data_IF_158700448873
#
_entry.id   IF_158700448873
#
_cell.length_a   1.000
_cell.length_b   1.000
_cell.length_c   1.000
_cell.angle_alpha   90.00
_cell.angle_beta   90.00
_cell.angle_gamma   90.00
#
_symmetry.space_group_name_H-M   'P 1'
#
loop_
_entity.id
_entity.type
_entity.pdbx_description
1 polymer ?
#
# COMPACT_ATOMS: atom_id res chain seq x y z
N UNK A 1 36.11 -32.27 -29.16
CA UNK A 1 34.72 -32.88 -28.85
C UNK A 1 34.29 -32.05 -27.06
N UNK A 2 33.56 -31.98 -26.74
CA UNK A 2 33.51 -31.84 -24.85
C UNK A 2 32.82 -32.97 -24.77
N UNK A 3 32.30 -33.44 -23.81
CA UNK A 3 32.02 -34.74 -23.11
C UNK A 3 30.30 -34.95 -23.30
N UNK A 4 29.72 -35.58 -23.34
CA UNK A 4 28.40 -35.86 -22.89
C UNK A 4 27.66 -36.05 -21.75
N UNK A 5 27.26 -35.17 -21.44
CA UNK A 5 26.65 -34.89 -19.73
C UNK A 5 25.29 -36.09 -19.47
N UNK A 6 25.72 -37.56 -19.13
CA UNK A 6 25.36 -38.57 -18.58
C UNK A 6 23.85 -37.74 -17.86
N UNK A 7 22.70 -37.10 -17.92
CA UNK A 7 21.41 -37.28 -17.35
C UNK A 7 20.96 -38.50 -16.60
N UNK A 8 20.67 -38.89 -14.85
CA UNK A 8 20.55 -39.95 -15.02
C UNK A 8 18.63 -40.42 -15.39
N UNK A 9 18.32 -41.55 -15.86
CA UNK A 9 17.18 -41.88 -16.74
C UNK A 9 16.12 -41.97 -14.96
N UNK A 10 14.99 -41.55 -14.59
CA UNK A 10 14.49 -41.51 -13.06
C UNK A 10 13.55 -42.70 -13.71
N UNK A 11 13.65 -44.12 -13.33
CA UNK A 11 12.86 -45.11 -13.79
C UNK A 11 11.83 -45.20 -12.49
N UNK A 12 10.45 -44.21 -12.94
CA UNK A 12 9.34 -44.70 -12.27
C UNK A 12 8.65 -45.67 -12.80
N UNK A 13 8.61 -47.11 -12.45
CA UNK A 13 7.42 -48.42 -13.00
C UNK A 13 6.21 -48.30 -12.84
N UNK A 14 5.65 -47.67 -13.78
CA UNK A 14 4.18 -48.25 -13.83
C UNK A 14 3.62 -48.23 -14.62
N UNK A 15 2.69 -49.03 -15.27
CA UNK A 15 2.73 -49.70 -16.70
C UNK A 15 1.28 -48.31 -17.16
N UNK A 16 1.47 -47.94 -18.19
CA UNK A 16 0.19 -47.51 -18.89
C UNK A 16 -0.25 -45.98 -18.97
N UNK A 17 -0.02 -45.04 -17.88
CA UNK A 17 0.41 -43.87 -17.51
C UNK A 17 1.21 -42.73 -17.67
N UNK A 18 0.90 -41.59 -18.93
CA UNK A 18 1.61 -40.46 -18.93
C UNK A 18 1.91 -40.24 -17.26
N UNK A 19 3.45 -39.50 -16.94
CA UNK A 19 3.60 -38.60 -15.66
C UNK A 19 3.03 -37.81 -15.86
N UNK A 20 2.86 -37.12 -14.56
CA UNK A 20 2.03 -35.80 -14.11
C UNK A 20 3.51 -35.23 -14.55
N UNK A 21 2.78 -33.87 -15.01
CA UNK A 21 4.14 -32.56 -14.71
C UNK A 21 4.03 -32.33 -13.96
N UNK A 22 5.22 -31.77 -13.17
CA UNK A 22 5.25 -31.40 -11.34
C UNK A 22 5.90 -29.79 -11.88
N UNK A 23 6.19 -29.00 -10.89
CA UNK A 23 6.41 -27.48 -10.58
C UNK A 23 8.03 -27.86 -11.36
N UNK A 24 8.87 -28.72 -10.46
CA UNK A 24 10.46 -28.90 -10.56
C UNK A 24 10.61 -29.60 -11.74
N UNK A 25 9.66 -30.30 -12.17
CA UNK A 25 10.20 -30.43 -13.97
C UNK A 25 10.07 -29.14 -15.01
N UNK A 26 9.18 -28.83 -14.52
CA UNK A 26 9.01 -26.85 -15.13
C UNK A 26 10.02 -26.16 -14.88
N UNK A 27 10.29 -25.90 -13.78
CA UNK A 27 11.80 -25.14 -13.74
C UNK A 27 12.75 -25.89 -14.13
N UNK A 28 13.42 -26.95 -14.01
CA UNK A 28 14.60 -27.47 -15.11
C UNK A 28 13.98 -27.29 -15.99
N UNK A 29 13.08 -27.77 -17.30
CA UNK A 29 12.78 -27.53 -18.55
C UNK A 29 12.97 -25.96 -18.67
N UNK A 30 12.82 -25.35 -18.13
CA UNK A 30 13.08 -23.66 -18.24
C UNK A 30 14.79 -23.24 -18.67
N UNK A 31 15.09 -23.80 -17.36
CA UNK A 31 16.82 -23.71 -16.81
C UNK A 31 17.00 -24.44 -18.51
N UNK A 32 17.05 -25.82 -19.00
CA UNK A 32 17.52 -25.78 -20.00
C UNK A 32 17.87 -25.04 -21.25
N UNK A 33 16.58 -24.00 -21.25
CA UNK A 33 16.07 -23.37 -22.41
C UNK A 33 15.95 -23.99 -23.49
N UNK A 34 15.76 -22.60 -24.85
CA UNK A 34 16.02 -23.25 -25.96
C UNK A 34 17.18 -24.28 -26.85
N UNK A 35 18.20 -23.85 -26.32
CA UNK A 35 19.28 -25.06 -27.17
C UNK A 35 19.25 -26.26 -26.04
N UNK A 36 18.90 -26.79 -24.86
CA UNK A 36 18.46 -28.02 -23.99
C UNK A 36 17.18 -28.76 -24.66
N UNK A 37 16.00 -28.03 -24.45
CA UNK A 37 15.32 -28.41 -25.54
C UNK A 37 15.05 -28.80 -27.07
N UNK A 38 16.02 -28.26 -27.75
CA UNK A 38 16.01 -28.82 -29.23
C UNK A 38 17.11 -30.22 -29.54
N UNK A 39 18.00 -30.30 -28.11
CA UNK A 39 19.07 -31.03 -27.73
C UNK A 39 18.23 -32.11 -27.45
N UNK A 40 17.11 -31.95 -26.69
CA UNK A 40 16.16 -33.36 -26.46
C UNK A 40 15.34 -34.05 -27.49
N UNK A 41 15.60 -33.18 -28.65
CA UNK A 41 14.23 -33.49 -30.17
C UNK A 41 13.02 -32.37 -30.06
N UNK A 42 13.14 -31.25 -28.98
CA UNK A 42 11.96 -30.48 -28.66
C UNK A 42 11.26 -30.57 -28.52
N UNK A 43 9.87 -29.83 -27.32
CA UNK A 43 8.92 -30.15 -27.12
C UNK A 43 8.80 -31.71 -26.88
N UNK A 44 8.11 -32.33 -27.96
CA UNK A 44 8.28 -34.13 -28.33
C UNK A 44 9.49 -34.58 -27.87
N UNK A 45 10.25 -34.50 -28.00
CA UNK A 45 11.82 -35.54 -27.56
C UNK A 45 11.88 -35.28 -25.96
N UNK A 46 11.47 -33.60 -25.62
CA UNK A 46 11.33 -33.80 -23.82
C UNK A 46 10.10 -34.07 -23.21
N UNK A 47 9.53 -34.13 -24.03
CA UNK A 47 8.09 -35.18 -23.44
C UNK A 47 8.18 -36.78 -23.72
N UNK A 48 8.49 -37.40 -24.55
CA UNK A 48 9.46 -38.40 -24.66
C UNK A 48 10.17 -39.02 -23.27
N UNK A 49 11.27 -38.36 -23.38
CA UNK A 49 12.26 -38.21 -22.05
C UNK A 49 11.69 -38.41 -20.76
N UNK A 50 10.60 -37.64 -20.37
CA UNK A 50 10.23 -37.90 -19.45
C UNK A 50 8.85 -38.28 -18.87
N UNK A 51 8.67 -39.42 -20.18
CA UNK A 51 7.20 -39.73 -19.97
C UNK A 51 5.97 -39.52 -19.77
N UNK A 52 5.93 -37.85 -20.43
CA UNK A 52 4.89 -37.09 -19.52
C UNK A 52 4.08 -36.40 -21.41
N UNK A 53 2.93 -36.25 -20.93
CA UNK A 53 2.08 -35.85 -22.54
C UNK A 53 2.23 -34.50 -23.28
N UNK A 54 3.44 -34.27 -24.79
CA UNK A 54 3.63 -33.54 -25.08
C UNK A 54 2.15 -32.26 -25.10
N UNK A 55 1.36 -32.95 -25.56
CA UNK A 55 -0.03 -31.86 -25.26
C UNK A 55 -0.40 -31.41 -24.56
N UNK A 56 0.09 -32.11 -23.26
CA UNK A 56 0.08 -31.12 -22.17
C UNK A 56 1.21 -30.05 -21.22
N UNK A 57 2.52 -30.64 -21.81
CA UNK A 57 3.72 -29.58 -21.78
C UNK A 57 3.56 -28.53 -22.64
N UNK A 58 3.02 -28.56 -23.48
CA UNK A 58 2.83 -27.49 -24.81
C UNK A 58 1.84 -26.22 -23.88
N UNK A 59 1.02 -26.89 -23.26
CA UNK A 59 0.22 -26.08 -22.13
C UNK A 59 1.02 -25.06 -21.46
N UNK A 60 2.30 -25.12 -20.90
CA UNK A 60 2.58 -25.17 -19.43
C UNK A 60 4.22 -24.36 -19.96
N UNK A 61 5.00 -24.91 -21.50
CA UNK A 61 6.31 -24.77 -21.96
C UNK A 61 6.10 -24.70 -23.14
N UNK A 62 6.71 -23.66 -23.92
CA UNK A 62 7.41 -23.40 -25.18
C UNK A 62 8.74 -23.94 -25.63
N UNK A 63 8.44 -23.71 -27.17
CA UNK A 63 9.44 -24.95 -28.02
C UNK A 63 10.64 -23.64 -27.64
N UNK A 64 11.09 -22.46 -27.41
CA UNK A 64 11.88 -21.54 -27.07
C UNK A 64 12.29 -21.37 -25.68
N UNK A 65 12.30 -22.71 -24.46
CA UNK A 65 12.26 -22.58 -23.69
C UNK A 65 11.64 -21.70 -22.24
N UNK A 66 10.87 -20.88 -22.89
CA UNK A 66 9.95 -20.31 -21.70
C UNK A 66 8.72 -20.76 -21.15
N UNK A 67 8.92 -20.69 -20.21
CA UNK A 67 6.63 -20.95 -19.86
C UNK A 67 5.71 -19.87 -20.50
N UNK A 68 4.69 -20.82 -21.00
CA UNK A 68 3.27 -19.88 -21.44
C UNK A 68 2.73 -19.35 -19.85
N UNK A 69 1.73 -18.90 -20.04
CA UNK A 69 0.90 -18.01 -18.96
C UNK A 69 0.09 -18.95 -17.97
N UNK A 70 0.28 -20.10 -18.53
CA UNK A 70 -0.65 -21.16 -17.66
C UNK A 70 0.62 -21.69 -16.72
N UNK A 71 1.98 -22.10 -17.64
CA UNK A 71 3.15 -22.34 -17.00
C UNK A 71 3.55 -21.64 -15.89
N UNK A 72 3.79 -20.07 -15.96
CA UNK A 72 3.15 -19.20 -14.58
C UNK A 72 2.57 -19.28 -13.91
N UNK A 73 1.81 -19.12 -14.06
CA UNK A 73 0.44 -19.33 -12.97
C UNK A 73 0.78 -20.71 -11.95
N UNK A 74 0.89 -21.56 -12.31
CA UNK A 74 1.61 -22.97 -11.89
C UNK A 74 2.26 -22.91 -11.48
N UNK A 75 3.72 -22.45 -11.51
CA UNK A 75 4.95 -22.26 -10.70
C UNK A 75 5.12 -20.89 -9.92
N UNK A 76 4.13 -20.03 -9.88
CA UNK A 76 3.52 -18.76 -9.37
C UNK A 76 1.80 -19.10 -8.67
N UNK A 77 1.59 -20.15 -7.39
CA UNK A 77 -0.22 -20.32 -7.25
C UNK A 77 -0.80 -19.50 -6.21
N UNK A 78 0.57 -18.66 -5.85
CA UNK A 78 -0.03 -17.55 -4.94
C UNK A 78 -0.02 -16.36 -5.66
N UNK A 79 -0.98 -15.39 -5.16
CA UNK A 79 -1.18 -14.59 -5.79
C UNK A 79 -0.41 -13.06 -7.28
N UNK A 80 -1.52 -13.04 -7.79
CA UNK A 80 -1.20 -11.88 -8.99
C UNK A 80 -0.91 -10.75 -7.93
N UNK A 81 0.73 -9.77 -7.95
CA UNK A 81 0.43 -8.62 -7.38
C UNK A 81 -1.01 -7.58 -7.67
N UNK A 82 -1.63 -7.21 -6.76
CA UNK A 82 -2.62 -6.07 -6.55
C UNK A 82 -1.70 -5.05 -7.61
N UNK A 83 -2.66 -4.53 -8.64
CA UNK A 83 -2.12 -3.37 -9.34
C UNK A 83 -2.12 -1.73 -8.20
N UNK A 84 -1.28 -1.23 -7.92
CA UNK A 84 -1.05 -0.39 -7.00
C UNK A 84 -0.84 1.10 -7.81
N UNK A 85 -1.45 2.40 -7.27
CA UNK A 85 -1.19 3.66 -8.09
C UNK A 85 -0.18 3.91 -7.95
N UNK A 86 0.96 3.76 -7.30
CA UNK A 86 2.35 3.76 -7.94
C UNK A 86 3.08 3.01 -8.99
N UNK A 87 2.81 1.97 -9.13
CA UNK A 87 2.96 1.13 -10.26
C UNK A 87 2.40 1.32 -11.76
N UNK A 88 1.23 2.04 -11.48
CA UNK A 88 0.52 2.98 -12.52
C UNK A 88 0.70 4.20 -12.67
N UNK A 89 1.33 5.01 -12.04
CA UNK A 89 2.43 6.30 -12.08
C UNK A 89 3.80 5.93 -12.76
N UNK A 90 4.23 4.49 -12.36
CA UNK A 90 5.70 4.21 -13.21
C UNK A 90 5.26 4.02 -14.87
N UNK A 91 3.99 2.92 -14.78
CA UNK A 91 3.97 2.78 -16.22
C UNK A 91 3.50 3.32 -17.38
N UNK A 92 2.71 4.90 -16.21
CA UNK A 92 2.56 5.89 -17.30
C UNK A 92 3.98 6.64 -17.72
N UNK A 93 4.84 6.81 -16.88
CA UNK A 93 6.33 7.59 -17.14
C UNK A 93 7.08 6.53 -18.29
N UNK A 94 7.33 5.08 -18.01
CA UNK A 94 7.44 4.35 -19.28
C UNK A 94 7.08 4.88 -20.61
N UNK A 95 6.01 5.72 -20.95
CA UNK A 95 5.07 5.74 -22.22
C UNK A 95 5.21 4.59 -22.96
N UNK A 96 4.71 5.14 -24.03
CA UNK A 96 4.32 4.29 -25.07
C UNK A 96 5.45 2.96 -25.53
N UNK A 97 6.67 3.62 -25.56
CA UNK A 97 7.69 3.16 -25.85
C UNK A 97 8.02 2.09 -24.75
N UNK A 98 8.47 2.68 -23.87
CA UNK A 98 8.71 1.52 -23.21
C UNK A 98 7.54 0.34 -22.35
N UNK A 99 6.31 0.51 -22.63
CA UNK A 99 5.07 -0.44 -22.75
C UNK A 99 6.06 -1.53 -23.86
N UNK A 100 6.24 -0.73 -24.57
CA UNK A 100 6.07 -1.62 -26.10
C UNK A 100 7.61 -2.32 -25.88
N UNK A 101 8.77 -2.24 -25.35
CA UNK A 101 9.95 -2.46 -25.00
C UNK A 101 9.57 -4.05 -24.10
N UNK A 102 8.71 -4.07 -22.88
CA UNK A 102 8.23 -4.35 -22.48
C UNK A 102 7.67 -5.36 -22.85
N UNK A 103 7.35 -5.72 -24.29
CA UNK A 103 6.24 -6.75 -24.99
C UNK A 103 4.88 -6.22 -25.26
N UNK A 104 4.28 -5.16 -24.60
CA UNK A 104 3.26 -4.60 -24.72
C UNK A 104 2.67 -5.14 -23.09
N UNK A 105 1.55 -4.22 -23.10
CA UNK A 105 0.85 -4.72 -21.60
C UNK A 105 0.36 -6.16 -21.51
N UNK A 106 0.81 -7.33 -22.29
CA UNK A 106 1.02 -8.46 -21.81
C UNK A 106 2.07 -8.95 -21.17
N UNK A 107 3.67 -7.95 -22.06
CA UNK A 107 4.94 -8.68 -21.67
C UNK A 107 4.91 -7.28 -20.22
N UNK A 108 4.67 -6.63 -19.92
CA UNK A 108 4.12 -5.36 -18.70
C UNK A 108 3.65 -6.33 -17.73
N UNK A 109 2.56 -7.07 -17.89
CA UNK A 109 1.76 -7.83 -16.65
C UNK A 109 2.75 -9.21 -16.19
N UNK A 110 3.15 -9.73 -17.42
CA UNK A 110 4.54 -10.84 -16.65
C UNK A 110 5.33 -10.31 -16.48
N UNK A 111 6.14 -9.31 -16.26
CA UNK A 111 7.28 -8.69 -16.00
C UNK A 111 7.28 -8.30 -14.05
N UNK A 112 5.49 -7.92 -13.93
CA UNK A 112 5.37 -7.71 -12.73
C UNK A 112 4.24 -8.71 -11.90
N UNK A 113 3.99 -9.90 -12.38
CA UNK A 113 2.99 -10.53 -12.16
C UNK A 113 1.70 -10.19 -11.84
N UNK A 114 1.30 -9.71 -12.34
CA UNK A 114 0.40 -9.05 -12.34
C UNK A 114 -0.98 -9.10 -13.26
N UNK A 115 -2.42 -9.05 -12.87
CA UNK A 115 -3.33 -9.20 -13.82
C UNK A 115 -3.21 -8.79 -15.63
N UNK A 116 -2.85 -9.30 -16.41
CA UNK A 116 -3.53 -8.84 -17.88
C UNK A 116 -4.65 -7.63 -17.80
N UNK A 117 -5.73 -8.72 -17.00
CA UNK A 117 -6.86 -7.98 -17.61
C UNK A 117 -7.02 -6.89 -16.55
N UNK A 118 -6.86 -6.91 -15.62
CA UNK A 118 -6.26 -5.98 -14.46
C UNK A 118 -5.76 -4.85 -15.17
N UNK A 119 -4.42 -5.28 -15.64
CA UNK A 119 -4.03 -4.16 -16.37
C UNK A 119 -4.91 -3.30 -17.44
N UNK A 120 -5.19 -4.05 -18.09
CA UNK A 120 -5.96 -3.29 -19.29
C UNK A 120 -6.91 -2.57 -18.82
N UNK A 121 -7.85 -2.96 -17.44
CA UNK A 121 -8.93 -2.25 -17.26
C UNK A 121 -8.28 -0.25 -16.39
N UNK A 122 -7.13 -0.95 -16.52
CA UNK A 122 -6.34 0.45 -15.60
C UNK A 122 -5.51 1.21 -16.98
N UNK A 123 -5.35 0.75 -17.65
CA UNK A 123 -3.76 1.87 -18.76
C UNK A 123 -4.28 1.09 -19.88
N UNK A 124 -3.70 1.87 -20.56
CA UNK A 124 -4.10 1.99 -22.23
C UNK A 124 -2.25 1.43 -22.88
N UNK A 125 -3.00 0.67 -24.12
CA UNK A 125 -1.84 0.53 -24.67
C UNK A 125 -0.82 1.85 -25.13
N UNK A 126 -1.40 3.10 -25.31
CA UNK A 126 -0.80 4.45 -25.28
C UNK A 126 -0.19 4.87 -23.94
N UNK A 127 0.19 4.10 -23.11
CA UNK A 127 0.70 4.36 -21.69
C UNK A 127 -0.53 5.66 -20.75
N UNK A 128 -1.49 6.07 -21.29
CA UNK A 128 -2.41 6.67 -20.37
C UNK A 128 -3.43 5.37 -19.98
N UNK A 129 -3.85 6.51 -18.77
CA UNK A 129 -4.53 5.55 -17.85
C UNK A 129 -5.92 5.79 -18.57
N UNK A 130 -6.92 4.95 -17.78
CA UNK A 130 -8.13 5.07 -17.93
C UNK A 130 -8.91 5.37 -16.49
N UNK A 131 -10.16 6.01 -17.16
CA UNK A 131 -10.81 6.71 -15.72
C UNK A 131 -10.17 5.58 -14.41
N UNK A 132 -10.82 4.20 -14.27
CA UNK A 132 -10.12 3.15 -13.14
C UNK A 132 -8.69 3.23 -12.82
N UNK A 133 -7.89 3.44 -13.73
CA UNK A 133 -6.22 3.88 -13.49
C UNK A 133 -6.68 5.27 -12.47
N UNK A 134 -7.50 5.95 -13.45
CA UNK A 134 -6.69 7.23 -12.90
C UNK A 134 -7.33 7.06 -11.20
N UNK A 135 -8.48 7.06 -10.80
CA UNK A 135 -9.11 6.92 -9.50
C UNK A 135 -8.22 5.93 -8.33
N UNK A 136 -7.73 4.90 -8.95
CA UNK A 136 -7.15 3.88 -8.32
C UNK A 136 -5.58 4.64 -8.07
N UNK A 137 -4.76 5.45 -8.74
CA UNK A 137 -3.70 6.59 -8.70
C UNK A 137 -4.08 7.29 -7.49
N UNK A 138 -5.37 8.14 -7.54
CA UNK A 138 -6.24 8.84 -6.69
C UNK A 138 -6.05 8.24 -5.59
N UNK A 139 -6.38 7.16 -4.99
CA UNK A 139 -6.90 6.37 -4.02
C UNK A 139 -5.49 6.37 -2.86
N UNK A 140 -4.32 6.25 -4.00
CA UNK A 140 -3.09 5.90 -3.60
C UNK A 140 -2.43 6.97 -2.63
N UNK A 141 -2.79 8.11 -3.29
CA UNK A 141 -2.40 9.57 -2.84
C UNK A 141 -3.35 10.26 -2.02
N UNK A 142 -3.48 9.95 -0.80
CA UNK A 142 -3.83 11.06 0.34
C UNK A 142 -3.63 12.22 0.14
N UNK A 143 -4.88 13.23 -0.04
CA UNK A 143 -4.75 14.69 0.09
C UNK A 143 -4.44 15.24 1.36
N UNK A 144 -3.80 16.09 1.59
CA UNK A 144 -3.51 16.87 3.19
C UNK A 144 -4.94 17.59 3.59
N UNK A 145 -5.55 17.48 4.37
CA UNK A 145 -6.43 18.28 5.15
C UNK A 145 -6.19 19.69 4.88
N UNK A 146 -7.04 20.65 4.31
CA UNK A 146 -6.68 22.42 4.08
C UNK A 146 -7.38 22.94 4.75
N UNK A 147 -7.06 24.12 5.11
CA UNK A 147 -7.92 25.24 6.09
C UNK A 147 -9.09 25.59 4.82
N UNK A 148 -9.54 25.25 4.04
CA UNK A 148 -10.52 25.48 2.95
C UNK A 148 -11.41 24.60 3.46
N UNK A 149 -10.40 23.24 2.82
CA UNK A 149 -11.47 21.66 3.63
C UNK A 149 -12.23 22.52 5.04
N UNK A 150 -11.54 22.35 6.18
CA UNK A 150 -11.77 22.60 7.30
C UNK A 150 -12.86 23.69 7.55
N UNK A 151 -12.78 24.74 6.63
CA UNK A 151 -14.12 26.17 6.64
C UNK A 151 -15.22 25.38 6.21
N UNK A 152 -14.91 24.68 4.85
CA UNK A 152 -16.22 23.50 3.90
C UNK A 152 -16.87 22.66 5.38
N UNK A 153 -15.76 21.72 6.24
CA UNK A 153 -16.48 21.19 6.95
C UNK A 153 -17.38 21.35 7.88
N UNK A 154 -16.97 22.66 8.80
CA UNK A 154 -17.52 23.17 9.65
C UNK A 154 -18.74 23.41 9.61
N UNK A 155 -19.43 23.96 8.03
CA UNK A 155 -20.22 24.36 7.49
C UNK A 155 -21.46 23.19 7.28
N UNK A 156 -20.95 22.08 7.24
CA UNK A 156 -21.61 20.78 7.07
C UNK A 156 -22.54 20.48 8.22
N UNK A 157 -23.98 20.38 8.09
CA UNK A 157 -24.69 19.99 9.18
C UNK A 157 -24.53 18.29 9.51
N UNK A 158 -25.28 17.60 10.88
CA UNK A 158 -25.41 16.14 10.94
C UNK A 158 -26.12 15.35 9.80
N UNK A 159 -27.04 15.87 8.87
CA UNK A 159 -27.53 15.34 7.42
C UNK A 159 -26.27 15.38 6.56
N UNK A 160 -25.53 16.43 6.45
CA UNK A 160 -24.52 16.22 5.15
C UNK A 160 -23.47 15.35 5.81
N UNK A 161 -23.22 15.05 7.15
CA UNK A 161 -22.13 14.18 7.01
C UNK A 161 -22.73 12.67 6.96
N UNK A 162 -24.28 12.96 7.82
CA UNK A 162 -24.62 10.84 7.47
C UNK A 162 -24.83 10.96 5.88
N UNK A 163 -25.26 11.67 5.01
CA UNK A 163 -25.41 11.67 3.70
C UNK A 163 -23.86 11.66 2.79
N UNK A 164 -22.81 11.69 3.01
CA UNK A 164 -21.64 11.58 2.83
C UNK A 164 -20.98 10.01 3.46
N UNK A 165 -21.77 9.64 4.25
CA UNK A 165 -21.98 8.24 5.10
C UNK A 165 -20.78 8.12 5.93
N UNK A 166 -20.82 9.01 6.79
CA UNK A 166 -20.50 9.50 8.03
C UNK A 166 -19.13 10.22 7.74
N UNK A 167 -17.65 10.09 8.52
CA UNK A 167 -16.16 11.03 8.48
C UNK A 167 -15.67 9.62 7.61
N UNK A 168 -16.05 8.51 7.74
CA UNK A 168 -15.33 7.38 6.55
C UNK A 168 -15.43 8.12 5.32
N UNK A 169 -17.42 8.09 5.17
CA UNK A 169 -17.62 8.82 3.69
C UNK A 169 -16.93 9.74 3.07
N UNK A 170 -17.06 11.04 4.57
CA UNK A 170 -16.09 12.28 3.57
C UNK A 170 -14.99 12.08 3.45
N UNK A 171 -14.31 11.59 4.21
CA UNK A 171 -12.74 11.30 3.81
C UNK A 171 -12.54 10.66 2.36
N UNK A 172 -13.47 9.42 1.99
CA UNK A 172 -13.45 8.90 1.23
C UNK A 172 -13.59 9.90 -0.13
N UNK A 173 -14.64 10.95 0.03
CA UNK A 173 -15.21 12.04 -0.93
C UNK A 173 -14.08 12.63 -1.21
N UNK A 174 -13.48 13.32 -0.63
CA UNK A 174 -11.90 14.59 -0.41
C UNK A 174 -10.41 13.82 -0.49
N UNK A 175 -10.55 12.25 -0.53
CA UNK A 175 -9.79 11.33 -0.81
C UNK A 175 -8.63 11.73 0.23
N UNK A 176 -9.15 12.17 1.34
CA UNK A 176 -8.46 12.14 2.70
C UNK A 176 -7.98 11.03 3.56
N UNK A 177 -7.05 11.02 4.13
CA UNK A 177 -7.09 10.32 5.51
C UNK A 177 -7.81 10.15 6.29
N UNK A 178 -8.41 9.23 6.64
CA UNK A 178 -9.64 9.27 8.21
C UNK A 178 -8.66 9.45 9.55
N UNK A 179 -7.61 9.16 9.15
CA UNK A 179 -6.36 9.55 10.78
C UNK A 179 -6.32 10.81 10.90
N UNK A 180 -6.14 11.57 9.79
CA UNK A 180 -5.76 12.64 9.51
C UNK A 180 -7.57 13.52 10.01
N UNK A 181 -8.36 13.07 9.34
CA UNK A 181 -9.41 14.12 9.73
C UNK A 181 -10.20 14.00 11.10
N UNK A 182 -10.19 12.54 11.78
CA UNK A 182 -10.17 12.28 13.02
C UNK A 182 -9.45 13.45 14.17
N UNK A 183 -8.28 13.56 13.50
CA UNK A 183 -7.87 14.65 14.13
C UNK A 183 -8.26 16.45 14.49
N UNK A 184 -8.92 16.65 13.41
CA UNK A 184 -9.99 17.79 12.76
C UNK A 184 -11.22 18.00 13.66
N UNK A 185 -11.93 16.69 13.34
CA UNK A 185 -12.94 16.59 13.06
C UNK A 185 -13.51 15.56 14.51
N UNK A 186 -14.71 15.80 14.76
CA UNK A 186 -15.73 14.90 15.84
C UNK A 186 -16.50 13.59 14.56
N UNK A 187 -16.85 12.45 15.39
CA UNK A 187 -17.50 11.64 14.18
C UNK A 187 -19.17 12.28 13.63
N UNK A 188 -19.58 13.40 14.39
CA UNK A 188 -20.65 14.07 14.15
C UNK A 188 -20.45 15.32 13.10
N UNK A 189 -19.12 15.36 12.56
CA UNK A 189 -18.61 16.44 11.68
C UNK A 189 -18.51 18.32 12.15
N UNK A 190 -18.26 18.06 13.61
CA UNK A 190 -17.84 19.05 14.51
C UNK A 190 -16.74 19.17 14.54
N UNK A 191 -16.17 20.15 14.61
CA UNK A 191 -14.56 20.80 14.22
C UNK A 191 -14.17 20.42 15.79
N UNK A 192 -12.85 19.61 16.40
CA UNK A 192 -11.93 19.35 17.47
C UNK A 192 -11.53 20.68 17.88
N UNK A 193 -11.28 20.85 19.01
CA UNK A 193 -10.28 22.00 19.27
C UNK A 193 -8.90 22.33 18.57
N UNK A 194 -8.48 21.23 18.22
CA UNK A 194 -7.32 21.02 16.94
C UNK A 194 -7.87 21.66 15.56
N UNK A 195 -8.83 21.72 15.15
CA UNK A 195 -9.26 21.80 14.09
C UNK A 195 -9.59 23.24 14.42
N UNK A 196 -10.49 24.13 15.20
CA UNK A 196 -10.74 25.27 15.68
C UNK A 196 -9.66 25.98 15.83
N UNK A 197 -8.34 25.56 16.40
CA UNK A 197 -6.97 25.86 16.73
C UNK A 197 -6.33 26.12 15.39
N UNK A 198 -6.11 25.64 14.32
CA UNK A 198 -5.91 25.57 13.09
C UNK A 198 -6.38 26.79 12.10
N UNK A 199 -8.27 26.91 12.39
CA UNK A 199 -8.78 27.67 11.58
C UNK A 199 -8.44 29.32 12.54
N UNK A 200 -8.17 29.10 13.71
CA UNK A 200 -7.67 30.32 14.40
C UNK A 200 -6.83 30.65 14.75
N UNK A 201 -5.62 30.81 14.44
CA UNK A 201 -3.98 30.58 14.58
C UNK A 201 -3.63 31.65 15.86
N UNK A 202 -3.97 32.86 15.54
CA UNK A 202 -4.10 34.39 15.84
C UNK A 202 -4.76 34.57 17.27
N UNK A 203 -4.55 34.56 18.39
CA UNK A 203 -4.76 34.49 19.51
C UNK A 203 -4.76 33.74 20.56
N UNK A 204 -3.89 32.54 20.10
CA UNK A 204 -3.38 31.68 21.31
C UNK A 204 -2.11 32.28 22.32
N UNK A 205 -2.66 31.82 23.21
CA UNK A 205 -1.44 32.13 24.56
C UNK A 205 -0.08 30.64 24.00
N UNK A 206 1.43 31.34 24.61
CA UNK A 206 2.08 30.66 24.52
C UNK A 206 2.34 29.55 25.98
N UNK A 207 2.51 28.62 25.76
CA UNK A 207 2.30 27.68 26.99
C UNK A 207 3.66 28.22 27.21
N UNK A 208 3.99 28.61 28.95
CA UNK A 208 4.85 29.06 29.08
C UNK A 208 5.35 28.01 29.87
N UNK A 209 6.48 28.03 30.56
CA UNK A 209 7.38 27.37 31.64
C UNK A 209 6.66 26.95 32.84
N UNK A 210 5.84 28.21 33.55
CA UNK A 210 4.95 28.36 34.78
C UNK A 210 3.58 27.19 34.79
N UNK A 211 2.77 27.75 33.26
CA UNK A 211 2.11 26.59 33.33
C UNK A 211 2.06 25.07 32.95
N UNK A 212 3.05 25.30 32.12
CA UNK A 212 3.71 23.69 32.13
C UNK A 212 3.88 22.91 32.96
N UNK A 213 4.25 23.80 34.25
CA UNK A 213 4.67 22.85 35.98
C UNK A 213 3.38 22.72 36.28
N UNK A 214 2.56 23.95 36.52
CA UNK A 214 1.03 23.69 37.14
C UNK A 214 0.31 22.74 36.69
N UNK A 215 0.32 22.33 35.04
CA UNK A 215 -0.49 21.35 35.01
C UNK A 215 0.19 20.00 35.03
N UNK A 216 1.56 19.74 34.97
CA UNK A 216 2.04 18.56 35.44
C UNK A 216 1.72 18.11 36.79
N UNK A 217 1.36 19.21 37.31
CA UNK A 217 1.23 19.12 39.22
C UNK A 217 -0.50 18.75 39.25
N UNK A 218 -1.32 18.70 37.77
CA UNK A 218 -2.66 18.65 38.63
C UNK A 218 -2.83 16.76 37.19
N UNK A 219 -1.81 16.04 37.13
CA UNK A 219 -1.83 14.62 36.88
C UNK A 219 -3.05 14.18 35.93
N UNK A 220 -3.64 12.75 36.07
CA UNK A 220 -4.44 12.07 34.86
C UNK A 220 -5.52 13.03 35.24
N UNK A 221 -6.15 13.01 36.99
CA UNK A 221 -7.44 13.39 37.27
C UNK A 221 -7.51 14.71 37.50
N UNK A 222 -6.51 15.57 37.72
CA UNK A 222 -7.16 16.91 37.10
C UNK A 222 -7.16 17.50 35.50
N UNK A 223 -6.31 16.47 34.99
CA UNK A 223 -6.66 16.86 33.16
C UNK A 223 -8.10 16.38 32.72
N UNK A 224 -8.43 15.19 33.42
CA UNK A 224 -10.12 14.50 33.63
C UNK A 224 -11.18 15.99 33.55
N UNK A 225 -10.97 15.94 34.98
CA UNK A 225 -12.14 16.84 35.43
C UNK A 225 -12.03 18.25 35.06
N UNK A 226 -10.77 18.96 33.85
CA UNK A 226 -10.39 19.54 32.90
C UNK A 226 -11.58 19.34 31.59
N UNK A 227 -11.75 18.18 31.43
CA UNK A 227 -12.17 18.24 30.15
C UNK A 227 -11.49 16.99 29.54
N UNK A 228 -9.66 17.05 29.38
CA UNK A 228 -8.99 16.40 28.69
C UNK A 228 -7.73 17.44 28.24
N UNK A 229 -7.06 16.76 27.28
CA UNK A 229 -6.67 18.29 26.82
C UNK A 229 -7.28 19.49 26.10
N UNK A 230 -7.97 18.71 25.42
CA UNK A 230 -8.71 20.18 24.85
C UNK A 230 -9.84 20.75 25.77
N UNK A 231 -10.37 20.36 26.66
CA UNK A 231 -11.05 21.31 27.75
C UNK A 231 -9.93 21.87 28.16
N UNK A 232 -8.71 21.94 28.66
CA UNK A 232 -7.69 22.40 29.60
C UNK A 232 -7.29 23.48 28.21
N UNK A 233 -7.18 22.70 27.16
CA UNK A 233 -6.65 23.89 25.95
C UNK A 233 -7.51 25.29 25.87
N UNK A 234 -9.16 24.90 26.17
CA UNK A 234 -10.50 26.08 25.67
C UNK A 234 -10.15 26.30 26.92
N UNK A 235 -10.15 26.27 27.91
CA UNK A 235 -10.18 27.01 29.28
C UNK A 235 -8.70 28.08 29.36
N UNK A 236 -7.14 27.96 28.84
CA UNK A 236 -6.61 28.65 29.18
C UNK A 236 -6.15 29.23 27.52
N UNK A 237 -7.12 29.08 26.80
CA UNK A 237 -6.71 29.68 25.28
C UNK A 237 -5.49 29.49 24.99
N UNK A 238 -5.01 28.14 24.96
CA UNK A 238 -3.88 27.63 24.53
C UNK A 238 -4.00 26.21 23.28
N UNK A 239 -2.55 26.16 22.76
CA UNK A 239 -3.23 24.98 21.49
C UNK A 239 -3.37 23.84 21.87
N UNK A 240 -4.60 23.32 21.77
CA UNK A 240 -4.41 21.76 22.10
C UNK A 240 -3.51 20.79 21.25
N UNK A 241 -2.66 21.26 20.14
CA UNK A 241 -1.81 20.71 19.31
C UNK A 241 -0.76 20.83 20.04
N UNK A 242 -0.23 22.36 20.65
CA UNK A 242 0.99 22.17 21.38
C UNK A 242 0.90 21.72 23.03
N UNK A 243 -0.73 21.32 23.64
CA UNK A 243 -0.39 20.80 24.79
C UNK A 243 -0.05 19.08 24.55
N UNK A 244 -0.32 18.51 23.11
CA UNK A 244 -0.56 17.43 23.11
C UNK A 244 1.08 17.23 22.64
N UNK A 245 2.08 18.00 22.49
CA UNK A 245 3.25 18.34 22.35
C UNK A 245 4.12 17.90 23.97
N UNK A 246 3.14 18.45 24.61
CA UNK A 246 3.89 18.37 25.90
C UNK A 246 3.10 17.36 27.24
N UNK A 247 2.11 17.09 26.91
CA UNK A 247 1.46 16.36 27.78
C UNK A 247 1.04 14.64 26.38
N UNK A 248 0.78 13.66 27.20
CA UNK A 248 -0.02 12.15 26.84
C UNK A 248 -1.45 12.51 26.99
N UNK A 249 -2.03 12.12 26.58
CA UNK A 249 -3.35 12.05 26.45
C UNK A 249 -4.24 11.93 27.66
N UNK A 250 -3.55 11.10 28.51
CA UNK A 250 -3.98 10.78 29.98
C UNK A 250 -3.32 11.91 30.87
N UNK A 251 -2.74 13.01 30.08
CA UNK A 251 -2.75 14.29 31.27
C UNK A 251 -1.57 14.17 32.30
N UNK A 252 -0.29 12.74 32.00
CA UNK A 252 0.92 12.81 32.15
C UNK A 252 2.12 13.40 31.12
N UNK A 253 2.91 14.30 31.72
CA UNK A 253 3.96 14.72 30.86
C UNK A 253 4.57 13.84 29.63
N UNK A 254 5.11 14.07 28.66
CA UNK A 254 5.41 13.44 27.46
C UNK A 254 6.74 13.97 27.73
N UNK A 255 7.83 12.96 26.98
CA UNK A 255 9.77 13.35 27.01
C UNK A 255 9.64 14.29 26.42
N UNK A 256 9.14 15.45 25.25
CA UNK A 256 9.05 16.56 25.71
C UNK A 256 9.00 17.96 26.22
N UNK A 257 7.94 17.24 26.99
CA UNK A 257 7.13 18.11 28.22
C UNK A 257 8.41 17.96 29.25
N UNK A 258 8.44 17.02 29.54
CA UNK A 258 9.98 16.64 30.75
C UNK A 258 11.30 17.68 30.32
N UNK A 259 11.79 16.99 29.01
CA UNK A 259 13.13 17.48 28.20
C UNK A 259 12.74 19.29 28.59
N UNK A 260 11.61 19.67 28.49
CA UNK A 260 11.42 21.04 28.55
C UNK A 260 12.01 21.68 30.17
N UNK A 261 10.84 20.96 31.47
CA UNK A 261 10.99 21.24 32.46
C UNK A 261 12.46 20.84 33.10
N UNK A 262 13.20 19.81 32.65
CA UNK A 262 14.45 19.66 32.96
C UNK A 262 15.38 21.35 32.66
N UNK A 263 15.29 21.07 31.45
CA UNK A 263 15.87 22.56 31.05
C UNK A 263 16.03 23.65 31.58
N UNK A 264 14.81 24.01 32.59
CA UNK A 264 14.50 24.78 33.16
C UNK A 264 14.58 24.34 34.70
N UNK A 265 15.16 23.95 34.92
CA UNK A 265 15.53 23.55 36.23
C UNK A 265 14.82 22.87 36.85
N UNK A 266 13.50 22.57 37.13
CA UNK A 266 12.06 22.11 37.80
C UNK A 266 11.98 20.60 37.64
N UNK A 267 12.99 19.76 37.20
CA UNK A 267 12.84 18.36 37.47
C UNK A 267 14.49 17.59 37.57
N UNK A 268 14.69 16.97 38.67
CA UNK A 268 16.30 16.25 39.02
C UNK A 268 16.17 15.80 37.16
N UNK A 269 18.07 15.31 36.97
CA UNK A 269 18.64 14.81 35.89
C UNK A 269 18.52 13.66 36.10
#
# INVERSE_FOLDING_TARGET
>A
MPPSVKIPRQETGVSGGSAKITDDMLREWVALGRAGILAAGGINGLAKQYNVSAGALRNYLRADGTLTQQGQNRLNPGGRVEITGDMLQQWTTLGREGIKAAGGLEGLARRNNVSVVALRNCLRVDSTLTQYGQERVDRGRKAEVTDDMLRRWRTLGPEEIHAAGGINGLARQHNVSIVALRTYLHADGTLRQCGEDRLNPDGKVEISIAMLRQWATLGPEGFKAAGGIEGLARRHNVSAGALKAHFRINGTLSSRGEKRLRKAGMLPM
#
